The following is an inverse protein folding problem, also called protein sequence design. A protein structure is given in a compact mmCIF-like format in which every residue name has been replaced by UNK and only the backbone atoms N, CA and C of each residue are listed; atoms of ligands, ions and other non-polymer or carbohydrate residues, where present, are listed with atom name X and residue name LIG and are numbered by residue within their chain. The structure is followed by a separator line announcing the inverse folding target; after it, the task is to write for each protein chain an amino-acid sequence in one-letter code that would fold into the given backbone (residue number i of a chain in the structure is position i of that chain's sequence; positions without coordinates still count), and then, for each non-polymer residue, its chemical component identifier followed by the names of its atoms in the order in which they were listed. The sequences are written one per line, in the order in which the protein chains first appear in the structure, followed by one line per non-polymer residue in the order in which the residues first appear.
data_IF_723454235654
#
_entry.id   IF_723454235654
#
_cell.length_a   1.000
_cell.length_b   1.000
_cell.length_c   1.000
_cell.angle_alpha   90.00
_cell.angle_beta   90.00
_cell.angle_gamma   90.00
#
_symmetry.space_group_name_H-M   'P 1'
#
loop_
_entity.id
_entity.type
_entity.pdbx_description
1 polymer ?
#
# COMPACT_ATOMS: atom_id res chain seq x y z
N UNK A 1 54.50 20.79 -7.39
CA UNK A 1 55.89 20.07 -6.59
C UNK A 1 54.70 19.02 -5.87
N UNK A 2 55.10 17.89 -5.10
CA UNK A 2 54.13 16.71 -5.08
C UNK A 2 53.65 17.64 -3.38
N UNK A 3 54.49 18.56 -2.48
CA UNK A 3 54.47 18.39 -1.46
C UNK A 3 53.37 19.44 -1.60
N UNK A 4 52.75 20.33 -2.81
CA UNK A 4 51.83 20.91 -2.84
C UNK A 4 50.11 20.24 -2.71
N UNK A 5 50.79 19.06 -3.73
CA UNK A 5 49.48 18.28 -4.59
C UNK A 5 49.45 17.76 -2.58
N UNK A 6 50.34 17.10 -1.73
CA UNK A 6 50.15 16.68 -0.72
C UNK A 6 48.85 17.69 0.51
N UNK A 7 49.27 18.77 0.36
CA UNK A 7 49.20 20.03 1.49
C UNK A 7 47.25 20.01 0.72
N UNK A 8 47.29 20.15 -0.30
CA UNK A 8 45.94 20.04 -0.94
C UNK A 8 45.32 19.14 -0.51
N UNK A 9 45.48 17.97 -0.53
CA UNK A 9 44.59 16.58 -0.10
C UNK A 9 44.09 16.53 0.75
N UNK A 10 45.42 16.88 2.01
CA UNK A 10 44.99 17.14 3.60
C UNK A 10 44.04 18.07 3.72
N UNK A 11 44.32 19.32 2.84
CA UNK A 11 42.88 20.64 3.06
C UNK A 11 41.76 19.85 2.47
N UNK A 12 41.49 18.97 1.42
CA UNK A 12 40.39 18.60 0.83
C UNK A 12 39.71 17.10 1.70
N UNK A 13 39.83 16.85 2.53
CA UNK A 13 40.05 15.79 3.09
C UNK A 13 39.42 16.43 4.65
N UNK A 14 40.41 17.65 4.99
CA UNK A 14 39.64 18.31 6.28
C UNK A 14 38.48 19.16 5.65
N UNK A 15 38.10 19.61 4.81
CA UNK A 15 36.81 20.01 4.57
C UNK A 15 35.67 19.20 3.68
N UNK A 16 35.83 17.53 3.97
CA UNK A 16 35.60 16.85 3.47
C UNK A 16 34.66 16.30 5.55
N UNK A 17 35.86 16.14 5.65
CA UNK A 17 35.17 16.07 7.28
C UNK A 17 34.34 17.09 7.95
N UNK A 18 34.51 18.00 7.48
CA UNK A 18 33.12 19.25 8.05
C UNK A 18 32.22 19.80 7.52
N UNK A 19 32.31 19.17 6.38
CA UNK A 19 30.96 18.83 5.59
C UNK A 19 29.83 17.83 6.29
N UNK A 20 30.87 17.01 6.82
CA UNK A 20 29.71 15.64 7.23
C UNK A 20 29.95 15.72 8.98
N UNK A 21 30.08 17.25 9.34
CA UNK A 21 29.51 17.44 10.73
C UNK A 21 28.28 17.96 11.06
N UNK A 22 27.32 18.46 9.44
CA UNK A 22 25.97 18.50 9.63
C UNK A 22 25.36 17.55 8.27
N UNK A 23 24.24 17.20 9.28
CA UNK A 23 23.87 15.98 8.80
C UNK A 23 21.95 16.82 8.46
N UNK A 24 21.95 16.67 7.10
CA UNK A 24 20.57 16.87 6.26
C UNK A 24 19.41 15.80 5.88
N UNK A 25 18.12 16.06 6.14
CA UNK A 25 17.10 15.22 6.00
C UNK A 25 17.11 15.19 4.91
N UNK A 26 17.39 13.94 3.87
CA UNK A 26 17.20 13.74 2.10
C UNK A 26 15.80 14.30 1.53
N UNK A 27 14.99 13.87 2.36
CA UNK A 27 13.38 14.47 1.84
C UNK A 27 12.23 14.87 3.35
N UNK A 28 11.43 15.95 3.13
CA UNK A 28 10.39 16.21 4.20
C UNK A 28 9.55 14.73 4.09
N UNK A 29 9.35 14.98 5.85
CA UNK A 29 9.05 14.13 6.39
C UNK A 29 8.64 14.21 7.84
N UNK A 30 8.53 12.91 8.42
CA UNK A 30 8.65 13.28 10.58
C UNK A 30 9.79 12.07 10.87
N UNK A 31 10.33 12.63 11.71
CA UNK A 31 11.59 11.61 12.63
C UNK A 31 10.75 11.13 13.35
N UNK A 32 11.34 9.88 13.51
CA UNK A 32 10.61 8.91 14.40
C UNK A 32 12.19 7.91 15.14
N UNK A 33 11.62 7.08 16.22
CA UNK A 33 12.18 6.89 17.02
C UNK A 33 14.17 7.71 17.29
N UNK A 34 13.95 8.59 17.82
CA UNK A 34 14.58 9.97 18.12
C UNK A 34 14.66 9.70 20.12
N UNK A 35 16.14 9.04 20.31
CA UNK A 35 16.80 8.87 21.61
C UNK A 35 17.62 9.96 22.09
N UNK A 36 18.48 10.30 20.95
CA UNK A 36 19.34 10.99 21.02
C UNK A 36 19.63 12.53 21.68
N UNK A 37 20.28 12.44 23.14
CA UNK A 37 20.54 13.54 23.90
C UNK A 37 21.48 14.72 23.24
N UNK A 38 21.91 15.92 23.49
CA UNK A 38 23.28 16.75 23.23
C UNK A 38 24.17 16.31 23.90
N UNK A 39 25.15 16.04 23.48
CA UNK A 39 26.72 15.67 24.33
C UNK A 39 26.63 14.16 24.26
N UNK A 40 25.70 13.60 23.39
CA UNK A 40 26.25 12.04 23.40
C UNK A 40 26.76 11.52 22.29
N UNK A 41 27.78 10.68 22.80
CA UNK A 41 28.34 10.31 21.72
C UNK A 41 27.81 9.09 20.56
N UNK A 42 27.83 9.52 19.24
CA UNK A 42 27.75 8.69 18.29
C UNK A 42 28.19 8.06 17.28
N UNK A 43 28.60 6.91 16.97
CA UNK A 43 29.57 5.48 16.55
C UNK A 43 28.81 5.60 15.28
N UNK A 44 30.32 5.90 14.65
CA UNK A 44 30.25 5.81 12.92
C UNK A 44 29.13 4.63 12.59
N UNK A 45 27.94 4.50 11.17
CA UNK A 45 27.73 3.74 10.90
C UNK A 45 25.87 3.15 12.01
N UNK A 46 25.85 3.73 13.66
CA UNK A 46 24.77 3.34 14.30
C UNK A 46 23.44 4.19 13.59
N UNK A 47 22.36 4.15 13.12
CA UNK A 47 21.16 4.31 13.76
C UNK A 47 20.71 5.61 14.18
N UNK A 48 20.21 6.34 14.48
CA UNK A 48 20.23 7.59 15.37
C UNK A 48 18.63 7.80 15.33
N UNK A 49 18.46 7.76 14.48
CA UNK A 49 16.53 8.02 14.33
C UNK A 49 15.82 7.36 12.37
N UNK A 50 14.65 7.30 12.28
CA UNK A 50 14.32 6.34 11.56
C UNK A 50 13.21 7.83 10.82
N UNK A 51 13.19 8.58 9.84
CA UNK A 51 13.17 9.24 8.39
C UNK A 51 11.25 8.45 8.06
N UNK A 52 10.87 8.99 8.53
CA UNK A 52 9.34 8.58 7.65
C UNK A 52 8.75 10.07 6.51
N UNK A 53 8.97 9.77 5.07
CA UNK A 53 8.51 10.67 4.50
C UNK A 53 7.11 11.09 4.97
N UNK A 54 6.84 12.52 4.25
CA UNK A 54 5.74 12.84 3.61
C UNK A 54 4.80 13.15 2.97
N UNK A 55 5.62 12.09 1.37
CA UNK A 55 5.27 13.39 0.04
C UNK A 55 4.79 11.96 -0.82
N UNK A 56 4.46 10.65 -0.53
CA UNK A 56 4.16 9.84 -1.04
C UNK A 56 3.36 8.70 0.12
N UNK A 57 1.92 8.60 0.05
CA UNK A 57 1.24 7.74 1.29
C UNK A 57 0.54 6.72 0.28
N UNK A 58 0.40 5.35 0.62
CA UNK A 58 0.14 4.07 -0.35
C UNK A 58 -0.65 3.40 1.01
N UNK A 59 -1.15 2.79 0.56
CA UNK A 59 -1.98 2.12 1.35
C UNK A 59 -1.75 0.32 1.08
N UNK A 60 -1.64 -0.76 1.91
CA UNK A 60 -1.96 -2.09 1.45
C UNK A 60 -2.89 -3.09 1.86
N UNK A 61 -3.93 -3.10 0.98
CA UNK A 61 -4.75 -3.90 1.18
C UNK A 61 -4.74 -5.30 0.71
N UNK A 62 -5.24 -5.75 1.35
CA UNK A 62 -5.03 -7.69 1.80
C UNK A 62 -6.69 -8.28 1.42
N UNK A 63 -7.09 -8.53 -0.31
CA UNK A 63 -7.92 -8.97 -0.47
C UNK A 63 -7.87 -10.77 -0.78
N UNK A 64 -9.18 -10.93 -0.50
CA UNK A 64 -9.05 -12.67 -1.03
C UNK A 64 -8.42 -12.48 -2.69
N UNK A 65 -8.05 -13.69 -3.20
CA UNK A 65 -7.96 -14.22 -3.97
C UNK A 65 -8.90 -14.23 -5.00
N UNK A 66 -10.24 -14.48 -4.79
CA UNK A 66 -11.47 -14.54 -5.30
C UNK A 66 -12.15 -13.16 -5.58
N UNK A 67 -11.78 -12.24 -4.84
CA UNK A 67 -12.15 -10.75 -4.66
C UNK A 67 -11.53 -10.22 -5.99
N UNK A 68 -10.61 -10.44 -6.50
CA UNK A 68 -9.41 -9.60 -7.56
C UNK A 68 -9.51 -10.18 -8.67
N UNK A 69 -10.66 -10.68 -9.60
CA UNK A 69 -10.75 -11.15 -11.09
C UNK A 69 -11.20 -10.09 -11.46
N UNK A 70 -11.33 -9.09 -11.01
CA UNK A 70 -11.93 -7.62 -12.05
C UNK A 70 -10.95 -6.48 -11.58
N UNK A 71 -10.08 -6.70 -10.72
CA UNK A 71 -9.14 -5.82 -9.61
C UNK A 71 -7.92 -5.70 -11.46
N UNK A 72 -8.15 -4.31 -11.71
CA UNK A 72 -6.84 -4.02 -12.87
C UNK A 72 -6.17 -2.79 -12.10
N UNK A 73 -4.45 -2.75 -12.41
CA UNK A 73 -3.72 -1.27 -12.25
C UNK A 73 -4.58 -0.39 -12.73
N UNK A 74 -4.78 1.03 -12.01
CA UNK A 74 -4.90 2.06 -12.50
C UNK A 74 -6.69 2.24 -12.07
N UNK A 75 -7.31 1.40 -11.73
CA UNK A 75 -8.59 1.70 -11.43
C UNK A 75 -8.50 2.42 -10.00
N UNK A 76 -10.07 2.99 -10.09
CA UNK A 76 -9.88 4.33 -8.72
C UNK A 76 -10.16 3.10 -7.92
N UNK A 77 -10.11 3.63 -6.66
CA UNK A 77 -10.60 3.55 -5.16
C UNK A 77 -10.74 4.71 -4.20
N UNK A 78 -11.60 4.79 -3.25
CA UNK A 78 -11.95 4.82 -2.32
C UNK A 78 -11.74 4.75 -0.73
N UNK A 79 -10.92 4.92 -0.11
CA UNK A 79 -9.92 4.58 1.06
C UNK A 79 -10.66 4.93 2.38
N UNK A 80 -11.47 4.86 3.14
CA UNK A 80 -11.88 5.42 4.87
C UNK A 80 -10.75 4.51 5.44
N UNK A 81 -10.43 5.78 6.52
CA UNK A 81 -9.68 5.71 7.89
C UNK A 81 -10.12 6.03 8.54
N UNK A 82 -10.26 4.68 9.77
CA UNK A 82 -10.71 4.62 10.63
C UNK A 82 -10.73 5.72 12.05
N UNK A 83 -9.42 6.16 11.47
CA UNK A 83 -9.29 7.84 12.58
C UNK A 83 -9.65 8.80 11.95
N UNK A 84 -10.45 8.87 10.13
CA UNK A 84 -11.29 10.43 9.88
C UNK A 84 -12.20 9.55 9.10
N UNK A 85 -13.37 8.86 9.79
CA UNK A 85 -14.67 8.33 9.53
C UNK A 85 -15.55 9.10 8.81
N UNK A 86 -15.05 10.84 8.61
CA UNK A 86 -16.13 11.46 7.81
C UNK A 86 -15.19 11.73 6.85
N UNK A 87 -14.02 11.41 6.64
CA UNK A 87 -13.22 11.51 5.63
C UNK A 87 -12.96 10.46 4.44
N UNK A 88 -12.94 10.78 3.26
CA UNK A 88 -12.75 9.47 1.92
C UNK A 88 -11.64 10.39 1.45
N UNK A 89 -10.69 9.20 1.12
CA UNK A 89 -9.60 9.49 0.49
C UNK A 89 -9.18 8.84 -0.87
N UNK A 90 -9.34 9.44 -1.94
CA UNK A 90 -9.35 9.02 -3.42
C UNK A 90 -8.15 8.32 -3.65
N UNK A 91 -7.74 7.16 -4.29
CA UNK A 91 -6.46 6.64 -4.68
C UNK A 91 -6.78 5.40 -5.94
N UNK A 92 -5.32 5.31 -6.31
CA UNK A 92 -5.55 4.47 -7.68
C UNK A 92 -4.77 3.12 -7.36
N UNK A 93 -5.05 2.22 -7.87
CA UNK A 93 -4.42 1.04 -7.98
C UNK A 93 -3.15 1.23 -8.51
N UNK A 94 -2.19 0.81 -7.72
CA UNK A 94 -0.95 1.04 -8.21
C UNK A 94 -0.19 -0.27 -8.63
N UNK A 95 -0.28 -1.26 -7.65
CA UNK A 95 0.14 -1.97 -8.37
C UNK A 95 -0.73 -3.81 -7.32
N UNK A 96 -0.58 -4.73 -8.10
CA UNK A 96 -0.97 -6.18 -7.43
C UNK A 96 0.18 -6.64 -7.13
N UNK A 97 0.39 -7.74 -5.89
CA UNK A 97 1.22 -8.19 -5.46
C UNK A 97 1.47 -9.77 -6.34
N UNK A 98 2.79 -9.88 -7.08
CA UNK A 98 2.91 -11.08 -7.84
C UNK A 98 2.83 -12.86 -7.12
N UNK A 99 2.83 -12.46 -6.21
CA UNK A 99 3.08 -13.70 -4.67
C UNK A 99 1.72 -13.09 -3.85
N UNK A 100 1.19 -14.65 -2.94
CA UNK A 100 0.67 -14.68 -1.64
C UNK A 100 1.29 -14.00 -0.35
N UNK A 101 0.76 -13.91 0.60
CA UNK A 101 1.96 -13.85 1.34
C UNK A 101 2.48 -15.02 2.21
N UNK A 102 1.64 -15.61 2.04
CA UNK A 102 1.91 -17.64 2.41
C UNK A 102 3.57 -17.78 1.83
N UNK A 103 3.86 -17.49 0.62
CA UNK A 103 5.15 -17.36 0.34
C UNK A 103 6.28 -17.08 0.44
N UNK A 104 5.70 -16.06 1.06
CA UNK A 104 6.87 -14.77 2.13
C UNK A 104 6.83 -15.89 3.41
N UNK A 105 6.30 -16.48 3.93
CA UNK A 105 6.07 -17.03 5.33
C UNK A 105 7.17 -17.76 5.83
N UNK A 106 8.11 -17.32 6.84
CA UNK A 106 9.28 -18.09 7.68
C UNK A 106 9.17 -19.55 8.00
N UNK A 107 8.04 -19.93 7.95
CA UNK A 107 6.61 -21.37 8.30
C UNK A 107 5.55 -21.32 7.00
N UNK A 108 6.15 -21.60 6.37
CA UNK A 108 4.54 -22.17 5.16
C UNK A 108 3.38 -23.06 6.40
N UNK A 109 2.15 -22.87 5.93
CA UNK A 109 1.37 -23.78 6.61
C UNK A 109 1.60 -24.99 5.65
N UNK A 110 2.24 -26.30 6.06
CA UNK A 110 2.63 -27.59 6.12
C UNK A 110 1.15 -28.11 6.58
N UNK A 111 0.33 -29.04 5.54
CA UNK A 111 -0.22 -29.74 5.80
C UNK A 111 -0.16 -31.41 5.44
N UNK A 112 0.41 -31.67 7.05
CA UNK A 112 0.92 -32.53 7.11
C UNK A 112 0.56 -33.90 7.18
N UNK A 113 -0.96 -33.90 7.37
CA UNK A 113 -1.87 -35.15 7.35
C UNK A 113 -2.96 -35.82 6.32
N UNK A 114 -2.57 -35.22 5.31
CA UNK A 114 -2.86 -36.60 4.49
C UNK A 114 -4.28 -35.49 3.65
N UNK A 115 -5.00 -34.82 4.20
CA UNK A 115 -6.36 -34.65 4.06
C UNK A 115 -6.00 -32.66 3.10
N UNK A 116 -6.03 -32.94 1.87
CA UNK A 116 -5.87 -31.63 1.24
C UNK A 116 -7.01 -30.72 1.33
N UNK A 117 -7.36 -29.08 1.95
CA UNK A 117 -8.11 -28.57 1.71
C UNK A 117 -7.32 -27.24 1.76
N UNK A 118 -8.26 -26.76 0.38
CA UNK A 118 -8.23 -25.68 -0.30
C UNK A 118 -8.72 -24.13 0.63
N UNK A 119 -7.15 -23.64 0.73
CA UNK A 119 -7.44 -22.54 1.61
C UNK A 119 -7.46 -21.50 0.32
N UNK A 120 -8.31 -20.44 0.74
CA UNK A 120 -8.13 -19.00 0.18
C UNK A 120 -7.20 -18.56 0.07
N UNK A 121 -6.39 -17.84 -0.54
CA UNK A 121 -5.00 -17.14 -0.22
C UNK A 121 -5.36 -15.93 -0.51
N UNK A 122 -4.49 -14.82 0.60
CA UNK A 122 -4.80 -13.37 0.26
C UNK A 122 -3.64 -12.82 -0.47
N UNK A 123 -3.52 -11.70 -1.43
CA UNK A 123 -3.04 -10.92 -2.35
C UNK A 123 -3.22 -9.82 -1.93
N UNK A 124 -2.06 -8.74 -2.14
CA UNK A 124 -1.93 -7.39 -1.37
C UNK A 124 -2.22 -6.41 -2.26
N UNK A 125 -2.86 -5.82 -2.47
CA UNK A 125 -3.31 -4.42 -3.48
C UNK A 125 -2.41 -3.46 -3.28
N UNK A 126 -1.87 -2.59 -3.61
CA UNK A 126 -1.32 -1.38 -3.34
C UNK A 126 -1.68 -0.30 -3.88
N UNK A 127 -2.38 0.40 -3.31
CA UNK A 127 -3.31 1.63 -3.89
C UNK A 127 -2.01 3.27 -3.51
N UNK A 128 -1.98 3.88 -4.10
CA UNK A 128 -1.62 5.46 -3.90
C UNK A 128 -2.62 6.28 -3.67
N UNK A 129 -2.70 6.37 -2.57
CA UNK A 129 -3.13 8.10 -2.43
C UNK A 129 -3.71 9.38 -3.11
N UNK A 130 -4.63 9.67 -3.75
CA UNK A 130 -4.11 11.07 -4.69
C UNK A 130 -3.87 12.14 -3.49
N UNK A 131 -3.39 12.92 -3.49
CA UNK A 131 -3.31 14.13 -3.04
C UNK A 131 -4.11 15.64 -3.18
N UNK A 132 -5.03 15.22 -2.89
CA UNK A 132 -5.64 16.58 -2.92
C UNK A 132 -6.05 17.45 -2.16
N UNK A 133 -6.24 18.72 -2.29
CA UNK A 133 -6.19 19.86 -1.45
C UNK A 133 -7.32 19.80 -0.16
N UNK A 134 -7.98 18.84 -0.22
CA UNK A 134 -9.39 19.07 0.26
C UNK A 134 -8.65 18.54 2.05
N UNK A 135 -7.69 17.30 1.59
CA UNK A 135 -7.39 16.26 2.39
C UNK A 135 -5.84 17.24 3.04
N UNK A 136 -5.04 18.24 2.76
CA UNK A 136 -3.89 18.37 2.84
C UNK A 136 -3.50 18.32 4.02
N UNK A 137 -4.33 18.94 4.85
CA UNK A 137 -4.31 19.11 6.86
C UNK A 137 -4.62 17.72 7.34
N UNK A 138 -4.96 16.61 6.46
CA UNK A 138 -5.17 15.39 7.27
C UNK A 138 -3.58 14.88 7.49
N UNK A 139 -2.60 14.48 8.40
CA UNK A 139 -1.60 13.47 8.46
C UNK A 139 -2.22 12.69 9.23
N UNK A 140 -1.91 11.67 7.78
CA UNK A 140 -1.57 10.28 7.51
C UNK A 140 -0.10 9.44 8.56
N UNK A 141 -0.53 8.67 9.49
CA UNK A 141 0.72 7.80 9.71
C UNK A 141 0.67 6.43 9.13
N UNK A 142 1.98 5.93 9.35
CA UNK A 142 1.81 4.32 9.39
C UNK A 142 1.31 3.57 9.96
N UNK A 143 0.90 2.83 9.82
CA UNK A 143 -0.13 1.54 10.60
C UNK A 143 -1.29 2.23 11.25
N UNK A 144 -1.68 2.94 10.10
CA UNK A 144 -3.36 3.10 10.32
C UNK A 144 -4.24 2.25 10.10
N UNK A 145 -5.40 1.76 10.09
CA UNK A 145 -6.48 1.01 9.67
C UNK A 145 -7.24 1.63 8.79
N UNK A 146 -7.41 0.75 7.63
CA UNK A 146 -8.22 1.30 6.60
C UNK A 146 -9.43 0.60 6.23
N UNK A 147 -10.20 0.62 5.32
CA UNK A 147 -11.23 0.17 4.60
C UNK A 147 -11.15 0.31 3.32
N UNK A 148 -10.82 -0.06 2.39
CA UNK A 148 -10.70 0.11 1.13
C UNK A 148 -12.01 -0.98 -0.23
N UNK A 149 -12.02 0.36 -0.79
CA UNK A 149 -13.62 -0.08 -1.52
C UNK A 149 -12.88 0.15 -3.06
N UNK A 150 -12.48 -1.09 -4.24
CA UNK A 150 -12.35 -0.92 -5.38
C UNK A 150 -13.10 -0.55 -6.82
N UNK A 151 -13.61 0.53 -7.04
CA UNK A 151 -14.64 0.50 -7.97
C UNK A 151 -13.73 -0.23 -9.65
N UNK A 152 -14.23 -1.62 -9.68
CA UNK A 152 -14.01 -2.66 -11.06
C UNK A 152 -15.06 -2.10 -11.74
N UNK A 153 -16.10 -1.32 -11.83
CA UNK A 153 -16.62 -0.95 -13.38
C UNK A 153 -17.61 -2.41 -13.72
N UNK A 154 -17.49 -3.64 -12.91
CA UNK A 154 -18.42 -4.82 -12.99
C UNK A 154 -20.20 -4.95 -12.66
N UNK A 155 -20.37 -4.47 -13.26
CA UNK A 155 -21.59 -4.82 -12.48
C UNK A 155 -22.16 -6.44 -12.87
N UNK A 156 -22.60 -6.93 -11.93
CA UNK A 156 -23.27 -8.35 -12.00
C UNK A 156 -24.68 -8.41 -12.76
N UNK A 157 -24.52 -8.95 -13.77
CA UNK A 157 -25.79 -9.31 -14.97
C UNK A 157 -26.35 -10.10 -14.47
N UNK A 158 -27.83 -10.06 -13.46
CA UNK A 158 -28.76 -11.07 -13.11
C UNK A 158 -29.28 -11.32 -14.58
N UNK A 159 -29.08 -11.44 -15.34
CA UNK A 159 -29.77 -11.90 -16.87
C UNK A 159 -29.16 -13.62 -16.74
N UNK A 160 -30.69 -14.19 -15.92
CA UNK A 160 -30.64 -15.97 -16.17
C UNK A 160 -32.05 -15.99 -14.88
N UNK A 161 -32.23 -15.17 -14.26
CA UNK A 161 -33.09 -16.17 -13.27
C UNK A 161 -35.49 -16.13 -13.28
N UNK A 162 -35.49 -14.91 -14.50
CA UNK A 162 -36.26 -15.01 -14.98
C UNK A 162 -36.52 -15.37 -16.42
N UNK A 163 -36.03 -15.85 -17.50
CA UNK A 163 -36.23 -16.56 -18.57
C UNK A 163 -36.91 -17.60 -18.59
N UNK A 164 -37.56 -18.01 -17.63
CA UNK A 164 -38.12 -19.36 -17.67
C UNK A 164 -39.50 -19.11 -17.53
N UNK A 165 -40.44 -17.83 -16.70
CA UNK A 165 -41.63 -17.74 -16.23
C UNK A 165 -42.21 -17.34 -17.57
N UNK A 166 -42.14 -16.81 -18.79
CA UNK A 166 -42.88 -16.13 -19.42
C UNK A 166 -44.03 -16.77 -20.27
N UNK A 167 -43.69 -18.72 -20.74
CA UNK A 167 -44.02 -19.14 -21.42
C UNK A 167 -44.80 -20.31 -20.89
N UNK A 168 -45.62 -20.37 -20.05
CA UNK A 168 -46.46 -21.35 -19.49
C UNK A 168 -48.11 -20.41 -19.48
N UNK A 169 -47.91 -19.59 -19.75
CA UNK A 169 -49.29 -18.69 -19.32
C UNK A 169 -49.77 -18.12 -20.94
N UNK A 170 -48.99 -18.59 -21.93
CA UNK A 170 -49.83 -17.95 -23.27
C UNK A 170 -51.02 -19.30 -23.75
N UNK A 171 -50.53 -20.31 -23.30
CA UNK A 171 -51.13 -22.10 -23.73
C UNK A 171 -52.62 -22.04 -23.22
N UNK A 172 -53.34 -21.02 -22.27
CA UNK A 172 -54.77 -21.45 -21.65
C UNK A 172 -56.17 -20.56 -22.40
N UNK A 173 -55.53 -20.25 -23.72
CA UNK A 173 -56.69 -19.56 -23.85
C UNK A 173 -56.73 -19.97 -26.24
N UNK A 174 -57.41 -21.35 -26.36
CA UNK A 174 -57.93 -21.34 -27.57
C UNK A 174 -58.56 -23.12 -27.17
N UNK A 175 -59.32 -23.06 -26.11
CA UNK A 175 -60.60 -23.98 -26.57
C UNK A 175 -62.03 -23.79 -25.94
N UNK A 176 -63.03 -22.94 -26.94
CA UNK A 176 -64.34 -22.91 -26.44
C UNK A 176 -64.98 -22.02 -27.88
N UNK A 177 -64.46 -22.27 -28.64
CA UNK A 177 -66.60 -22.79 -29.54
C UNK A 177 -66.13 -22.41 -30.91
#
# INVERSE_FOLDING_TARGET
HPDVLEAQALRDQAALHLSQTAVYAPMRGYVTNFDLQQGEYVKAGSPIFSLVGADKTWVHANYKETELTHVRVGQRATISIDTYPDKKFEATVAGISPATGAEFAVLPPQNATGNWVKVVQRLTVRLQIAQDDENADTILRAGMSAIVTIDTGHKRRLTGMFAGVGDWASGLTSDRL
#
